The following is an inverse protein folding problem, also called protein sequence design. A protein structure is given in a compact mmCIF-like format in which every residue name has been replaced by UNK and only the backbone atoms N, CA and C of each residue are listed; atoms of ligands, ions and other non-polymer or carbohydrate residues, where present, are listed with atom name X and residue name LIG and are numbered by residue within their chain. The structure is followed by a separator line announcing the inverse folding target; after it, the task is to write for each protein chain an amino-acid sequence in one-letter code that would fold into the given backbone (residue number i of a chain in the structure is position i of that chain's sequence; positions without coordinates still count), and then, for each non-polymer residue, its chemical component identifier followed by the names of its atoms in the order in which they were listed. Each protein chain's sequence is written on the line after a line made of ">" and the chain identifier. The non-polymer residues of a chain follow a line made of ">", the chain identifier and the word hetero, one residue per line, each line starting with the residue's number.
data_IF_041432533924
#
_entry.id   IF_041432533924
#
_cell.length_a   1.000
_cell.length_b   1.000
_cell.length_c   1.000
_cell.angle_alpha   90.00
_cell.angle_beta   90.00
_cell.angle_gamma   90.00
#
_symmetry.space_group_name_H-M   'P 1'
#
loop_
_entity.id
_entity.type
_entity.pdbx_description
1 polymer ?
#
# COMPACT_ATOMS: atom_id res chain seq x y z
N UNK A 1 -24.08 -1.31 16.87
CA UNK A 1 -24.10 -0.06 16.59
C UNK A 1 -22.63 -0.51 16.03
N UNK A 2 -22.55 -0.58 14.26
CA UNK A 2 -21.68 -0.49 13.57
C UNK A 2 -21.20 0.75 13.76
N UNK A 3 -19.60 0.95 13.77
CA UNK A 3 -18.77 2.09 13.92
C UNK A 3 -18.19 2.61 12.53
N UNK A 4 -18.78 3.56 12.43
CA UNK A 4 -18.81 4.44 10.72
C UNK A 4 -17.07 4.69 10.71
N UNK A 5 -16.43 3.98 9.55
CA UNK A 5 -15.17 4.01 9.63
C UNK A 5 -14.40 5.22 8.70
N UNK A 6 -14.90 6.43 8.66
CA UNK A 6 -14.94 8.00 8.50
C UNK A 6 -14.74 8.51 9.75
N UNK A 7 -15.08 7.92 10.81
CA UNK A 7 -15.04 8.47 12.45
C UNK A 7 -13.62 8.31 13.08
N UNK A 8 -12.44 7.70 11.89
CA UNK A 8 -10.95 7.30 12.33
C UNK A 8 -9.98 7.63 10.87
N UNK A 9 -10.32 8.62 10.65
CA UNK A 9 -9.47 9.38 9.64
C UNK A 9 -8.05 8.71 9.56
N UNK A 10 -7.12 8.63 10.44
CA UNK A 10 -6.12 8.52 10.77
C UNK A 10 -5.98 7.22 10.44
N UNK A 11 -6.89 6.13 11.15
CA UNK A 11 -6.63 4.83 10.83
C UNK A 11 -6.87 4.06 9.22
N UNK A 12 -7.80 4.77 8.88
CA UNK A 12 -8.42 4.76 7.11
C UNK A 12 -7.21 4.92 6.67
N UNK A 13 -6.62 6.29 6.73
CA UNK A 13 -5.41 6.50 5.83
C UNK A 13 -4.21 5.61 5.56
N UNK A 14 -3.70 5.23 7.27
CA UNK A 14 -2.63 4.26 7.28
C UNK A 14 -3.34 2.85 6.70
N UNK A 15 -4.01 2.36 6.99
CA UNK A 15 -4.85 1.19 6.12
C UNK A 15 -5.14 1.52 4.71
N UNK A 16 -5.19 2.25 4.24
CA UNK A 16 -5.22 2.34 2.74
C UNK A 16 -3.50 3.00 2.00
N UNK A 17 -2.68 3.57 2.82
CA UNK A 17 -1.14 3.67 2.37
C UNK A 17 -0.48 2.74 2.61
N UNK A 18 -1.20 1.29 3.56
CA UNK A 18 -0.36 -0.12 4.19
C UNK A 18 -0.46 -0.83 3.14
N UNK A 19 -2.00 -0.71 2.55
CA UNK A 19 -2.24 -1.45 1.45
C UNK A 19 -1.91 -1.00 -0.19
N UNK A 20 -1.80 -0.27 -0.05
CA UNK A 20 -0.69 0.60 -1.40
C UNK A 20 0.80 -0.28 -1.50
N UNK A 21 1.26 0.09 -0.21
CA UNK A 21 2.80 -0.60 0.07
C UNK A 21 2.67 -2.23 0.10
N UNK A 22 1.79 -2.77 0.72
CA UNK A 22 1.71 -4.28 0.58
C UNK A 22 1.89 -4.61 -0.87
N UNK A 23 0.90 -3.90 -1.48
CA UNK A 23 0.72 -4.36 -2.98
C UNK A 23 1.76 -4.36 -4.13
N UNK A 24 2.87 -2.42 -3.59
CA UNK A 24 4.01 -2.34 -4.56
C UNK A 24 5.14 -3.36 -4.07
N UNK A 25 5.14 -3.86 -2.60
CA UNK A 25 6.58 -4.24 -2.64
C UNK A 25 5.85 -5.77 -3.07
N UNK A 26 4.92 -6.24 -3.22
CA UNK A 26 4.28 -7.70 -3.63
C UNK A 26 4.35 -7.93 -5.05
N UNK A 27 4.03 -7.16 -5.84
CA UNK A 27 4.78 -6.87 -7.03
C UNK A 27 6.29 -6.53 -7.64
N UNK A 28 7.03 -5.76 -6.71
CA UNK A 28 8.52 -5.47 -6.03
C UNK A 28 9.21 -6.85 -6.11
N UNK A 29 8.40 -7.71 -5.56
CA UNK A 29 8.92 -9.00 -5.13
C UNK A 29 9.29 -9.93 -6.51
N UNK A 30 8.50 -9.82 -7.21
CA UNK A 30 8.60 -10.47 -8.76
C UNK A 30 9.61 -10.24 -9.73
N UNK A 31 10.02 -8.66 -9.56
CA UNK A 31 10.63 -8.35 -10.26
C UNK A 31 12.10 -8.48 -10.29
N UNK A 32 13.05 -8.19 -10.93
CA UNK A 32 14.67 -8.38 -10.54
C UNK A 32 14.71 -6.61 -9.31
N UNK A 33 15.75 -6.91 -8.66
CA UNK A 33 16.22 -6.22 -7.98
C UNK A 33 16.27 -4.54 -8.04
N UNK A 34 16.74 -4.30 -9.62
CA UNK A 34 16.90 -2.80 -9.83
C UNK A 34 15.70 -2.04 -10.14
N UNK A 35 14.89 -3.29 -10.93
CA UNK A 35 13.08 -2.66 -10.87
C UNK A 35 12.41 -2.59 -9.91
N UNK A 36 12.76 -3.50 -8.85
CA UNK A 36 11.64 -3.46 -7.66
C UNK A 36 11.41 -2.09 -7.06
N UNK A 37 11.82 -1.01 -6.61
CA UNK A 37 11.79 -0.16 -6.01
C UNK A 37 10.46 0.96 -6.74
N UNK A 38 11.04 0.22 -8.47
CA UNK A 38 10.45 1.73 -9.04
C UNK A 38 9.05 0.99 -9.84
N UNK A 39 9.05 -0.22 -9.66
CA UNK A 39 8.17 -1.19 -10.93
C UNK A 39 8.67 -1.15 -12.12
N UNK A 40 9.74 -0.17 -12.44
CA UNK A 40 9.89 -0.35 -14.00
C UNK A 40 9.34 1.04 -14.38
N UNK A 41 8.49 1.89 -13.77
CA UNK A 41 7.87 2.98 -14.19
C UNK A 41 8.32 4.27 -13.90
N UNK A 42 9.46 4.49 -13.55
CA UNK A 42 10.72 5.64 -13.25
C UNK A 42 12.02 5.19 -13.34
#
# INVERSE_FOLDING_TARGET
>A
IIPNPFRRPVATTVFFIGTGVTFWLGIGATLPIEKSLTLGLF
#
